data_IF_035023676046
#
_entry.id   IF_035023676046
#
_cell.length_a   1.000
_cell.length_b   1.000
_cell.length_c   1.000
_cell.angle_alpha   90.00
_cell.angle_beta   90.00
_cell.angle_gamma   90.00
#
_symmetry.space_group_name_H-M   'P 1'
#
loop_
_entity.id
_entity.type
_entity.pdbx_description
1 polymer ?
#
# COMPACT_ATOMS: atom_id res chain seq x y z
N UNK A 1 4.85 -14.12 -2.59
CA UNK A 1 5.51 -13.06 -2.47
C UNK A 1 4.36 -11.77 -2.33
N UNK A 2 4.85 -10.89 -1.60
CA UNK A 2 3.51 -10.01 -1.89
C UNK A 2 4.17 -8.30 -2.59
N UNK A 3 3.41 -7.68 -2.93
CA UNK A 3 3.74 -6.31 -3.68
C UNK A 3 2.60 -5.53 -3.27
N UNK A 4 3.54 -4.26 -2.72
CA UNK A 4 2.67 -3.25 -2.32
C UNK A 4 3.11 -2.26 -3.30
N UNK A 5 1.43 -1.62 -3.51
CA UNK A 5 1.59 0.02 -4.62
C UNK A 5 0.98 1.03 -4.10
N UNK A 6 1.66 2.03 -4.03
CA UNK A 6 1.02 3.01 -2.87
C UNK A 6 0.60 4.52 -4.52
N UNK A 7 -0.60 3.86 -4.77
CA UNK A 7 -1.27 5.16 -5.55
C UNK A 7 -1.48 6.26 -5.28
N UNK A 8 -2.22 7.70 -5.41
CA UNK A 8 -2.31 8.67 -5.16
C UNK A 8 -3.61 8.95 -4.24
N UNK A 9 -3.88 7.88 -4.48
CA UNK A 9 -5.69 7.42 -3.50
C UNK A 9 -5.78 6.36 -2.55
N UNK A 10 -5.08 5.47 -2.94
CA UNK A 10 -5.06 3.65 -1.85
C UNK A 10 -3.37 3.50 -2.08
N UNK A 11 -3.59 2.86 -1.00
CA UNK A 11 -2.57 1.17 -1.01
C UNK A 11 -3.28 -0.15 -1.45
N UNK A 12 -1.99 -0.48 -2.32
CA UNK A 12 -2.95 -1.50 -2.83
C UNK A 12 -1.76 -2.67 -2.47
N UNK A 13 -2.20 -4.09 -2.01
CA UNK A 13 -1.79 -5.29 -1.74
C UNK A 13 -1.64 -6.19 -2.93
N UNK A 14 -1.15 -6.92 -3.30
CA UNK A 14 -1.28 -8.53 -4.39
C UNK A 14 0.10 -9.22 -3.63
N UNK A 15 -0.80 -10.37 -3.65
CA UNK A 15 0.04 -11.85 -2.94
C UNK A 15 -0.02 -12.80 -4.62
N UNK A 16 1.40 -13.31 -4.47
CA UNK A 16 1.69 -13.95 -5.61
C UNK A 16 2.44 -15.46 -5.45
N UNK A 17 2.70 -16.34 -6.49
CA UNK A 17 3.18 -17.28 -5.84
C UNK A 17 4.33 -16.79 -6.64
N UNK A 18 5.55 -18.16 -6.01
CA UNK A 18 6.87 -18.05 -6.93
C UNK A 18 6.85 -17.74 -7.87
N UNK A 19 5.80 -18.19 -8.92
CA UNK A 19 5.59 -18.39 -10.77
C UNK A 19 5.44 -17.15 -11.08
N UNK A 20 5.06 -16.18 -10.24
CA UNK A 20 4.28 -14.64 -10.11
C UNK A 20 3.21 -14.55 -10.83
N UNK A 21 2.31 -16.10 -10.78
CA UNK A 21 0.51 -15.96 -10.77
C UNK A 21 -0.16 -15.09 -9.43
N UNK A 22 -0.51 -14.48 -9.64
CA UNK A 22 -1.57 -13.66 -9.02
C UNK A 22 -2.76 -14.84 -7.71
N UNK A 23 -2.37 -14.52 -6.58
CA UNK A 23 -3.27 -14.96 -5.67
C UNK A 23 -4.57 -14.20 -5.37
N UNK A 24 -3.88 -13.01 -4.85
CA UNK A 24 -5.09 -12.04 -4.75
C UNK A 24 -4.91 -10.44 -4.83
N UNK A 25 -5.61 -9.84 -4.79
CA UNK A 25 -5.93 -8.22 -4.79
C UNK A 25 -6.71 -7.74 -3.71
N UNK A 26 -6.15 -6.51 -2.85
CA UNK A 26 -6.97 -5.93 -1.48
C UNK A 26 -6.49 -4.79 -1.99
N UNK A 27 -6.89 -3.59 -1.29
CA UNK A 27 -6.93 -2.03 -1.71
C UNK A 27 -7.67 -1.36 0.11
N UNK A 28 -7.14 -0.35 -0.47
CA UNK A 28 -7.63 0.67 0.57
C UNK A 28 -7.06 2.24 0.92
N UNK A 29 -8.41 3.02 0.21
CA UNK A 29 -8.51 4.02 -0.04
C UNK A 29 -8.08 5.17 0.97
N UNK A 30 -7.29 6.23 0.77
CA UNK A 30 -7.04 7.39 1.55
C UNK A 30 -7.57 8.55 0.80
N UNK A 31 -7.56 9.46 1.61
CA UNK A 31 -8.19 11.26 0.94
C UNK A 31 -7.02 11.79 0.04
N UNK A 32 -7.20 12.54 -0.91
CA UNK A 32 -6.21 13.49 -1.37
C UNK A 32 -7.01 14.85 -1.23
N UNK A 33 -6.07 15.59 -0.58
CA UNK A 33 -6.51 16.89 -0.28
C UNK A 33 -6.00 18.12 -0.78
N UNK A 34 -6.89 18.50 -1.84
CA UNK A 34 -7.01 19.63 -2.17
C UNK A 34 -7.28 21.32 -1.68
N UNK A 35 -6.17 21.55 -0.34
CA UNK A 35 -6.29 23.09 0.65
C UNK A 35 -6.41 24.29 -0.70
N UNK A 36 -6.27 24.32 -1.41
CA UNK A 36 -6.22 25.78 -2.63
C UNK A 36 -6.46 24.72 -3.72
N UNK A 37 -6.47 25.99 -5.11
CA UNK A 37 -6.54 25.32 -6.04
C UNK A 37 -4.67 25.29 -6.59
N UNK A 38 -4.85 23.88 -7.18
CA UNK A 38 -3.68 23.43 -7.74
C UNK A 38 -2.31 22.59 -6.88
N UNK A 39 -3.35 22.68 -5.41
CA UNK A 39 -2.78 22.00 -4.55
C UNK A 39 -2.74 20.74 -4.38
N UNK A 40 -2.56 19.40 -3.90
CA UNK A 40 -2.85 18.03 -3.88
C UNK A 40 -1.74 17.88 -3.05
N UNK A 41 -1.97 17.16 -1.85
CA UNK A 41 -1.60 16.95 -0.19
C UNK A 41 -2.61 15.87 0.63
N UNK A 42 -1.12 14.89 0.99
CA UNK A 42 -1.85 13.97 1.51
C UNK A 42 -1.24 13.77 3.09
N UNK A 43 -2.15 13.06 4.37
CA UNK A 43 -0.82 12.29 5.05
C UNK A 43 -0.36 10.91 5.23
N UNK A 44 0.61 11.07 5.56
CA UNK A 44 1.41 9.92 5.45
C UNK A 44 0.76 9.17 6.67
N UNK A 45 0.37 9.48 7.68
CA UNK A 45 -0.18 8.34 8.67
C UNK A 45 -1.08 7.44 8.16
N UNK A 46 -2.40 7.83 6.70
CA UNK A 46 -3.24 7.69 6.37
C UNK A 46 -2.91 6.37 5.23
N UNK A 47 -1.78 6.39 4.73
CA UNK A 47 -0.95 5.70 3.80
C UNK A 47 -0.85 4.83 4.89
N UNK A 48 -0.05 4.78 5.49
CA UNK A 48 0.10 3.71 6.74
C UNK A 48 -0.71 2.62 6.97
N UNK A 49 -1.94 3.53 7.51
CA UNK A 49 -3.39 2.86 8.25
C UNK A 49 -3.70 2.02 7.20
N UNK A 50 -3.83 2.89 5.79
CA UNK A 50 -4.39 1.91 3.92
C UNK A 50 -3.44 0.39 4.22
N UNK A 51 -2.40 0.64 4.23
CA UNK A 51 -1.64 -0.12 4.04
C UNK A 51 -1.62 -1.52 5.10
N UNK A 52 -1.63 -1.11 5.71
CA UNK A 52 -2.44 -2.13 7.40
C UNK A 52 -3.05 -2.54 7.26
N UNK A 53 -4.31 -2.32 6.73
CA UNK A 53 -5.72 -2.50 6.32
C UNK A 53 -6.07 -3.32 5.20
N UNK A 54 -5.04 -2.87 4.17
CA UNK A 54 -5.16 -3.50 2.59
C UNK A 54 -3.97 -5.48 2.76
N UNK A 55 -2.99 -5.07 3.43
CA UNK A 55 -2.47 -6.06 3.94
C UNK A 55 -3.09 -7.50 4.89
N UNK A 56 -3.87 -6.77 6.17
CA UNK A 56 -4.85 -7.96 6.63
C UNK A 56 -5.60 -8.17 5.80
N UNK A 57 -6.07 -7.42 4.92
CA UNK A 57 -7.48 -8.09 4.01
C UNK A 57 -7.07 -8.95 2.95
N UNK A 58 -5.67 -8.98 2.93
CA UNK A 58 -5.15 -9.96 1.34
C UNK A 58 -4.98 -11.47 1.71
N UNK A 59 -4.18 -10.77 3.65
CA UNK A 59 -3.91 -12.40 3.68
C UNK A 59 -4.77 -13.09 4.49
N UNK A 60 -5.83 -12.44 5.41
CA UNK A 60 -7.34 -12.98 5.56
C UNK A 60 -8.03 -13.70 4.40
N UNK A 61 -8.10 -12.87 3.21
CA UNK A 61 -8.84 -13.57 2.29
C UNK A 61 -7.95 -14.67 1.20
N UNK A 62 -7.01 -14.39 1.52
CA UNK A 62 -6.27 -15.69 0.43
C UNK A 62 -5.93 -16.51 1.48
N UNK A 63 -6.29 -16.46 2.34
CA UNK A 63 -5.52 -17.90 3.62
C UNK A 63 -4.10 -18.41 3.78
N UNK A 64 -3.31 -16.97 3.00
CA UNK A 64 -1.57 -17.44 3.29
C UNK A 64 -1.41 -17.08 4.33
N UNK A 65 -0.71 -17.90 5.10
CA UNK A 65 0.40 -17.72 6.45
C UNK A 65 1.10 -16.40 6.13
N UNK A 66 1.17 -15.57 7.15
CA UNK A 66 2.18 -14.60 7.17
C UNK A 66 3.20 -14.88 7.04
N UNK A 67 4.21 -16.27 7.55
CA UNK A 67 5.20 -16.95 7.65
C UNK A 67 5.67 -17.66 6.33
N UNK A 68 4.53 -17.57 5.44
CA UNK A 68 4.96 -18.00 3.71
C UNK A 68 5.25 -17.13 2.93
N UNK A 69 5.12 -16.01 3.25
CA UNK A 69 5.60 -14.53 2.67
C UNK A 69 7.04 -14.32 2.61
N UNK A 70 8.04 -14.88 1.65
CA UNK A 70 9.24 -14.80 1.64
C UNK A 70 9.73 -14.05 0.98
N UNK A 71 8.92 -12.37 0.67
CA UNK A 71 9.79 -11.61 0.01
C UNK A 71 8.66 -10.36 -0.50
N UNK A 72 8.92 -9.20 0.10
CA UNK A 72 8.44 -7.99 -0.35
C UNK A 72 8.79 -7.09 -1.18
N UNK A 73 7.92 -6.74 -1.88
CA UNK A 73 8.23 -5.12 -2.81
C UNK A 73 7.19 -4.38 -2.99
N UNK A 74 8.02 -2.87 -3.15
CA UNK A 74 7.37 -1.58 -2.53
C UNK A 74 7.03 -1.03 -4.32
N UNK A 75 6.21 -0.28 -4.54
CA UNK A 75 6.05 0.56 -5.07
C UNK A 75 5.21 1.86 -5.12
N UNK A 76 5.55 2.79 -5.23
CA UNK A 76 4.53 4.23 -4.87
C UNK A 76 5.01 5.29 -6.20
N UNK A 77 4.25 6.49 -5.93
CA UNK A 77 3.57 7.33 -7.20
C UNK A 77 4.65 8.27 -6.76
N UNK A 78 5.72 8.62 -7.70
CA UNK A 78 6.79 9.21 -7.66
C UNK A 78 6.32 10.77 -7.64
N UNK A 79 7.45 11.62 -7.34
CA UNK A 79 7.41 13.19 -6.64
C UNK A 79 7.03 13.32 -5.82
N UNK A 80 5.99 12.64 -4.77
CA UNK A 80 5.73 12.95 -3.24
C UNK A 80 6.55 13.15 -2.57
N UNK A 81 6.70 14.71 -1.42
CA UNK A 81 7.88 14.57 -0.87
C UNK A 81 7.78 15.01 0.66
N UNK A 82 8.05 13.89 1.31
CA UNK A 82 7.82 13.98 2.96
C UNK A 82 8.82 14.46 3.92
N UNK A 83 8.63 15.55 4.37
CA UNK A 83 9.17 16.02 5.49
C UNK A 83 9.21 15.29 6.67
N UNK A 84 10.54 14.78 6.75
CA UNK A 84 10.73 13.93 8.26
C UNK A 84 11.69 14.25 9.38
N UNK A 85 11.36 14.40 10.62
CA UNK A 85 12.45 15.07 11.47
C UNK A 85 13.27 13.79 11.80
N UNK A 86 14.03 13.89 12.39
CA UNK A 86 15.12 12.67 12.42
C UNK A 86 15.03 11.44 13.31
N UNK A 87 13.74 11.88 14.09
CA UNK A 87 13.51 9.98 14.84
C UNK A 87 12.48 8.98 14.06
#
# INVERSE_FOLDING_TARGET
MMGIDFGTESARVGIFTLTGAPVIFRSCAYPLYHPRPGWAEQQPDEWWAALVTAVHQALADSGVAPAEIVGLSADTTCCTVVAMDAD
#
